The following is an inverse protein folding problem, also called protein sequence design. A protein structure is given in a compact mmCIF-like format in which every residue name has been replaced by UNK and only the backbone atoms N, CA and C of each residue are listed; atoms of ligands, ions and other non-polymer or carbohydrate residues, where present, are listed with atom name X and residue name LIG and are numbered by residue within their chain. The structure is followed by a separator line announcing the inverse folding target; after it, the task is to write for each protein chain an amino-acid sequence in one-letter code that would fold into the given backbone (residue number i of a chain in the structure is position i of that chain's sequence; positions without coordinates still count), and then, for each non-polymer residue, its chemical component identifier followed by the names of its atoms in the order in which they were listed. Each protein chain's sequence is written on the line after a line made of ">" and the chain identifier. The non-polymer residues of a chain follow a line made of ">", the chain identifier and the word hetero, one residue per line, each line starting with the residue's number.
data_IF_710488761781
#
_entry.id   IF_710488761781
#
_cell.length_a   1.000
_cell.length_b   1.000
_cell.length_c   1.000
_cell.angle_alpha   90.00
_cell.angle_beta   90.00
_cell.angle_gamma   90.00
#
_symmetry.space_group_name_H-M   'P 1'
#
loop_
_entity.id
_entity.type
_entity.pdbx_description
1 polymer ?
#
# COMPACT_ATOMS: atom_id res chain seq x y z
N UNK A 1 1.35 29.75 14.96
CA UNK A 1 1.94 29.14 14.09
C UNK A 1 1.69 27.88 13.83
N UNK A 2 0.61 27.19 13.20
CA UNK A 2 0.34 25.51 13.03
C UNK A 2 -0.66 25.80 11.63
N UNK A 3 -0.13 25.83 11.01
CA UNK A 3 -0.63 25.57 9.64
C UNK A 3 -0.34 23.65 9.38
N UNK A 4 -0.58 23.35 10.20
CA UNK A 4 -1.36 21.53 9.43
C UNK A 4 -1.97 21.26 8.67
N UNK A 5 -1.44 21.55 7.75
CA UNK A 5 -2.71 21.43 6.28
C UNK A 5 -2.62 20.03 6.11
N UNK A 6 -4.44 19.65 6.59
CA UNK A 6 -4.49 18.27 5.94
C UNK A 6 -5.49 19.13 5.10
N UNK A 7 -4.69 19.00 4.03
CA UNK A 7 -5.09 19.34 2.28
C UNK A 7 -5.96 18.07 2.32
N UNK A 8 -7.28 18.35 1.96
CA UNK A 8 -8.42 17.62 1.54
C UNK A 8 -8.34 15.50 0.96
N UNK A 9 -8.22 15.30 1.96
CA UNK A 9 -8.53 13.21 2.15
C UNK A 9 -9.37 13.13 1.14
N UNK A 10 -9.20 12.59 -0.15
CA UNK A 10 -10.56 12.28 -1.02
C UNK A 10 -10.66 10.95 -0.39
N UNK A 11 -11.97 10.68 -0.57
CA UNK A 11 -12.57 9.35 -0.16
C UNK A 11 -11.87 8.51 -0.32
N UNK A 12 -11.86 7.29 0.95
CA UNK A 12 -11.62 5.65 0.60
C UNK A 12 -10.46 5.72 0.28
N UNK A 13 -9.32 5.71 0.92
CA UNK A 13 -8.12 4.97 0.04
C UNK A 13 -8.19 3.63 0.39
N UNK A 14 -8.29 3.17 -0.70
CA UNK A 14 -8.72 2.02 -1.46
C UNK A 14 -7.81 0.81 -0.66
N UNK A 15 -6.31 1.49 -1.69
CA UNK A 15 -4.81 0.99 -1.50
C UNK A 15 -3.92 0.93 -0.12
N UNK A 16 -4.83 1.62 0.18
CA UNK A 16 -4.16 1.50 1.97
C UNK A 16 -4.92 0.45 2.65
N UNK A 17 -6.53 0.56 2.26
CA UNK A 17 -7.01 -0.87 3.17
C UNK A 17 -6.70 -2.17 2.10
N UNK A 18 -6.46 -2.27 0.92
CA UNK A 18 -5.81 -3.62 0.35
C UNK A 18 -4.53 -3.89 0.94
N UNK A 19 -3.52 -2.75 1.06
CA UNK A 19 -2.16 -3.15 1.73
C UNK A 19 -2.34 -3.47 3.12
N UNK A 20 -2.97 -3.26 3.51
CA UNK A 20 -2.68 -3.68 5.13
C UNK A 20 -3.73 -4.82 5.52
N UNK A 21 -4.28 -5.25 4.71
CA UNK A 21 -4.79 -6.51 4.39
C UNK A 21 -3.58 -7.79 4.22
N UNK A 22 -3.52 -7.06 2.82
CA UNK A 22 -2.66 -8.45 2.87
C UNK A 22 -1.07 -8.77 3.08
N UNK A 23 -0.58 -7.55 3.99
CA UNK A 23 0.49 -7.76 4.57
C UNK A 23 0.17 -8.40 6.33
N UNK A 24 -1.44 -8.15 6.53
CA UNK A 24 -1.72 -8.98 8.33
C UNK A 24 -2.07 -10.34 7.44
N UNK A 25 -2.90 -10.78 6.20
CA UNK A 25 -2.85 -12.28 6.24
C UNK A 25 -1.56 -12.44 5.86
N UNK A 26 -0.30 -12.17 5.87
CA UNK A 26 0.98 -12.83 6.03
C UNK A 26 1.55 -12.87 7.40
N UNK A 27 1.04 -12.33 7.80
CA UNK A 27 1.30 -12.13 9.64
C UNK A 27 2.89 -11.63 9.91
N UNK A 28 3.09 -10.51 8.55
CA UNK A 28 4.21 -9.39 8.35
C UNK A 28 3.91 -8.27 9.47
N UNK A 29 4.89 -7.57 10.44
CA UNK A 29 5.06 -6.67 10.35
C UNK A 29 5.49 -5.53 9.45
N UNK A 30 5.36 -4.39 9.42
CA UNK A 30 5.42 -3.42 8.57
C UNK A 30 7.00 -3.51 7.75
N UNK A 31 7.77 -3.42 9.03
CA UNK A 31 9.35 -3.20 8.84
C UNK A 31 9.62 -5.21 8.00
N UNK A 32 8.93 -6.12 8.48
CA UNK A 32 9.67 -6.91 7.51
C UNK A 32 8.95 -7.17 6.47
N UNK A 33 8.10 -6.50 6.07
CA UNK A 33 7.34 -6.44 4.97
C UNK A 33 8.57 -5.19 4.02
N UNK A 34 8.73 -4.10 4.59
CA UNK A 34 9.67 -2.91 3.72
C UNK A 34 10.90 -3.68 3.43
N UNK A 35 11.45 -4.61 4.18
CA UNK A 35 12.83 -5.43 3.84
C UNK A 35 12.92 -6.54 3.13
N UNK A 36 11.30 -6.93 3.09
CA UNK A 36 11.38 -7.91 1.83
C UNK A 36 11.12 -7.57 0.15
N UNK A 37 10.76 -6.20 0.30
CA UNK A 37 10.71 -5.54 -0.90
C UNK A 37 11.66 -4.05 -0.96
N UNK A 38 12.93 -4.05 -0.68
CA UNK A 38 13.73 -3.19 -0.01
C UNK A 38 13.33 -2.08 -0.31
N UNK A 39 12.57 -1.41 0.54
CA UNK A 39 12.47 0.12 0.58
C UNK A 39 12.76 0.27 2.23
N UNK A 40 12.45 1.70 2.46
CA UNK A 40 12.10 2.10 4.24
C UNK A 40 10.69 2.09 4.35
N UNK A 41 10.73 1.45 5.91
CA UNK A 41 9.91 1.23 6.65
C UNK A 41 8.54 2.57 6.39
N UNK A 42 9.42 3.41 6.54
CA UNK A 42 8.49 4.68 6.65
C UNK A 42 7.73 5.10 5.42
N UNK A 43 8.43 4.66 4.08
CA UNK A 43 7.48 4.45 3.21
C UNK A 43 6.04 3.64 3.47
N UNK A 44 6.34 2.38 4.15
CA UNK A 44 5.13 1.40 4.46
C UNK A 44 3.98 1.87 5.16
N UNK A 45 4.84 2.61 6.15
CA UNK A 45 4.09 2.95 7.26
C UNK A 45 3.21 4.68 6.87
N UNK A 46 3.51 5.21 5.56
CA UNK A 46 3.15 6.34 5.16
C UNK A 46 2.01 5.75 4.31
N UNK A 47 2.14 4.88 3.51
CA UNK A 47 1.04 4.11 2.72
C UNK A 47 -0.14 3.45 3.74
N UNK A 48 -0.05 2.89 4.49
CA UNK A 48 -0.67 2.02 5.53
C UNK A 48 -1.44 3.17 6.30
N UNK A 49 -1.06 4.37 6.56
CA UNK A 49 -2.00 5.72 7.03
C UNK A 49 -2.62 6.33 6.17
N UNK A 50 -2.40 6.23 4.69
CA UNK A 50 -3.12 6.93 3.38
C UNK A 50 -2.29 8.24 3.03
N UNK A 51 -1.79 8.39 3.66
CA UNK A 51 -0.36 9.96 3.88
C UNK A 51 0.23 9.88 2.25
N UNK A 52 0.57 8.90 1.68
CA UNK A 52 0.98 8.94 0.26
C UNK A 52 1.00 7.31 -0.52
N UNK A 53 0.76 7.81 -1.55
CA UNK A 53 0.33 6.13 -2.58
C UNK A 53 1.65 6.13 -3.04
N UNK A 54 1.98 4.62 -2.82
CA UNK A 54 3.25 4.27 -3.82
C UNK A 54 3.73 5.00 -5.23
N UNK A 55 5.13 5.08 -5.95
CA UNK A 55 5.04 5.18 -7.18
C UNK A 55 4.79 4.05 -7.94
N UNK A 56 5.33 3.96 -9.32
CA UNK A 56 4.59 2.82 -10.13
C UNK A 56 5.62 1.33 -9.96
N UNK A 57 7.34 1.99 -9.57
CA UNK A 57 8.16 0.54 -9.10
C UNK A 57 7.58 0.01 -7.73
N UNK A 58 7.04 1.14 -6.88
CA UNK A 58 7.24 0.33 -5.69
C UNK A 58 5.39 -0.39 -5.66
N UNK A 59 4.48 0.07 -6.54
CA UNK A 59 3.16 -0.75 -6.84
C UNK A 59 3.61 -1.88 -7.09
N UNK A 60 4.34 -1.91 -8.04
CA UNK A 60 4.65 -3.62 -9.24
C UNK A 60 5.56 -4.06 -8.00
N UNK A 61 6.63 -3.78 -7.31
CA UNK A 61 6.81 -4.39 -5.96
C UNK A 61 6.01 -5.28 -5.18
N UNK A 62 5.03 -4.28 -4.53
CA UNK A 62 4.09 -4.87 -3.76
C UNK A 62 3.17 -6.12 -4.63
N UNK A 63 2.59 -5.55 -5.73
CA UNK A 63 1.87 -7.06 -6.23
C UNK A 63 2.55 -8.01 -6.60
N UNK A 64 3.79 -8.03 -7.12
CA UNK A 64 4.73 -9.48 -7.45
C UNK A 64 4.78 -10.26 -6.19
N UNK A 65 5.51 -9.10 -4.56
CA UNK A 65 5.45 -9.71 -3.31
C UNK A 65 4.35 -10.62 -3.10
N UNK A 66 2.77 -10.08 -3.26
CA UNK A 66 1.58 -10.35 -2.67
C UNK A 66 1.74 -11.49 -3.85
N UNK A 67 1.39 -11.50 -4.72
CA UNK A 67 1.18 -12.58 -5.89
C UNK A 67 0.07 -11.85 -6.19
N UNK A 68 -0.64 -10.58 -6.65
CA UNK A 68 -1.42 -10.10 -7.05
C UNK A 68 -1.14 -8.96 -8.15
N UNK A 69 -2.63 -8.44 -8.65
CA UNK A 69 -2.68 -7.32 -9.47
C UNK A 69 -2.59 -6.09 -9.57
N UNK A 70 -1.94 -5.25 -10.25
CA UNK A 70 -2.07 -3.48 -9.61
C UNK A 70 -3.43 -3.37 -9.69
N UNK A 71 -4.49 -3.72 -10.19
CA UNK A 71 -5.45 -3.64 -10.00
C UNK A 71 -6.34 -3.66 -9.30
N UNK A 72 -6.10 -4.80 -8.60
CA UNK A 72 -6.77 -5.30 -7.12
C UNK A 72 -6.30 -4.58 -6.09
N UNK A 73 -5.34 -4.32 -5.53
CA UNK A 73 -4.57 -3.20 -5.34
C UNK A 73 -5.37 -1.71 -5.24
N UNK A 74 -5.49 -1.33 -6.50
CA UNK A 74 -6.21 0.10 -7.07
C UNK A 74 -7.76 -0.40 -6.60
N UNK A 75 -8.31 -0.73 -6.57
CA UNK A 75 -9.53 -1.82 -6.39
C UNK A 75 -10.55 -1.61 -7.22
N UNK A 76 -9.95 -1.71 -8.87
CA UNK A 76 -10.31 -1.90 -9.98
C UNK A 76 -11.07 -3.15 -10.16
N UNK A 77 -10.50 -4.15 -9.64
CA UNK A 77 -11.18 -5.68 -9.28
C UNK A 77 -10.91 -6.21 -7.88
N UNK A 78 -12.04 -6.71 -7.84
CA UNK A 78 -11.89 -8.10 -6.56
C UNK A 78 -10.77 -9.30 -6.75
N UNK A 79 -10.77 -9.73 -8.30
CA UNK A 79 -9.64 -10.62 -8.69
C UNK A 79 -8.51 -10.38 -8.42
N UNK A 80 -8.00 -11.07 -7.27
CA UNK A 80 -6.27 -11.07 -6.86
C UNK A 80 -5.48 -11.26 -8.06
N UNK A 81 -5.78 -11.84 -8.87
CA UNK A 81 -5.31 -12.36 -10.03
C UNK A 81 -4.81 -11.89 -11.20
N UNK A 82 -3.61 -11.62 -12.11
CA UNK A 82 -4.09 -11.02 -13.22
C UNK A 82 -4.68 -11.99 -14.63
N UNK A 83 -5.60 -11.38 -15.03
CA UNK A 83 -6.54 -11.75 -15.78
C UNK A 83 -5.92 -11.99 -17.42
#
# INVERSE_FOLDING_TARGET
>A
MLVVIQLDKPANNIFKEKLVHLREERNLKQKEFAEAINIHNRNINRYELGLREPDFDTLIKIADFFDVSTDYLLGRTENRKRV
#
